data_IF_609495655627
#
_entry.id   IF_609495655627
#
_cell.length_a   1.000
_cell.length_b   1.000
_cell.length_c   1.000
_cell.angle_alpha   90.00
_cell.angle_beta   90.00
_cell.angle_gamma   90.00
#
_symmetry.space_group_name_H-M   'P 1'
#
loop_
_entity.id
_entity.type
_entity.pdbx_description
1 polymer ?
#
# COMPACT_ATOMS: atom_id res chain seq x y z
N UNK A 1 11.14 -6.30 -14.86
CA UNK A 1 12.52 -6.05 -14.02
C UNK A 1 12.31 -6.15 -12.01
N UNK A 2 13.23 -6.85 -11.63
CA UNK A 2 12.77 -6.83 -9.88
C UNK A 2 13.63 -5.71 -9.92
N UNK A 3 14.13 -4.61 -9.60
CA UNK A 3 14.61 -3.44 -8.67
C UNK A 3 15.15 -3.69 -7.27
N UNK A 4 16.10 -4.44 -7.27
CA UNK A 4 16.69 -4.88 -6.08
C UNK A 4 16.69 -3.40 -5.05
N UNK A 5 16.26 -3.07 -4.08
CA UNK A 5 16.50 -2.08 -3.32
C UNK A 5 17.57 -1.81 -2.43
N UNK A 6 17.99 -0.96 -2.34
CA UNK A 6 19.44 -0.47 -1.32
C UNK A 6 18.91 -0.97 -0.46
N UNK A 7 19.91 -1.50 0.83
CA UNK A 7 19.81 -1.34 1.94
C UNK A 7 18.96 -0.93 3.12
N UNK A 8 19.05 0.55 2.41
CA UNK A 8 18.24 1.56 3.19
C UNK A 8 16.92 1.74 2.69
N UNK A 9 16.43 1.56 1.77
CA UNK A 9 15.25 1.68 1.18
C UNK A 9 14.19 0.21 1.42
N UNK A 10 15.16 -0.58 1.70
CA UNK A 10 15.01 -2.16 2.38
C UNK A 10 14.32 -2.02 3.58
N UNK A 11 15.27 -0.96 4.46
CA UNK A 11 14.63 -1.18 5.64
C UNK A 11 13.68 0.32 5.66
N UNK A 12 13.49 1.36 5.09
CA UNK A 12 12.33 2.00 5.20
C UNK A 12 11.29 1.45 4.46
N UNK A 13 11.13 0.26 3.53
CA UNK A 13 10.22 -0.17 3.12
C UNK A 13 9.64 -1.13 4.40
N UNK A 14 10.71 -1.95 5.08
CA UNK A 14 10.40 -2.74 6.25
C UNK A 14 9.76 -1.56 7.31
N UNK A 15 10.20 -0.57 8.20
CA UNK A 15 9.44 0.13 8.87
C UNK A 15 8.05 0.38 8.39
N UNK A 16 7.80 0.82 6.78
CA UNK A 16 6.25 0.98 6.47
C UNK A 16 5.50 -0.14 6.41
N UNK A 17 6.36 -1.35 5.79
CA UNK A 17 5.35 -2.73 6.12
C UNK A 17 4.79 -3.09 7.70
N UNK A 18 5.75 -2.85 8.04
CA UNK A 18 5.30 -3.05 10.02
C UNK A 18 4.10 -1.81 10.45
N UNK A 19 4.39 -0.63 10.14
CA UNK A 19 3.11 -0.11 10.30
C UNK A 19 1.76 0.09 9.34
N UNK A 20 1.57 -0.56 8.75
CA UNK A 20 0.78 -1.22 7.13
C UNK A 20 0.28 -2.77 7.86
N UNK A 21 0.94 -3.14 8.83
CA UNK A 21 0.61 -4.69 8.69
C UNK A 21 1.30 -5.78 8.05
N UNK A 22 2.04 -5.38 7.73
CA UNK A 22 3.51 -6.77 7.34
C UNK A 22 3.23 -6.07 5.51
N UNK A 23 4.18 -6.87 5.26
CA UNK A 23 4.97 -6.69 3.48
C UNK A 23 3.86 -7.07 2.90
N UNK A 24 3.02 -7.99 2.71
CA UNK A 24 1.53 -8.32 2.01
C UNK A 24 0.57 -7.45 1.60
N UNK A 25 0.43 -6.60 3.06
CA UNK A 25 -0.75 -5.65 3.46
C UNK A 25 0.06 -4.36 2.15
N UNK A 26 1.27 -3.95 2.53
CA UNK A 26 1.85 -2.97 1.28
C UNK A 26 1.62 -3.21 0.39
N UNK A 27 2.53 -4.70 -0.21
CA UNK A 27 1.69 -4.48 -2.10
C UNK A 27 0.46 -4.71 -2.37
N UNK A 28 -0.28 -5.48 -1.32
CA UNK A 28 -1.75 -4.74 -1.43
C UNK A 28 -2.58 -3.92 -2.06
N UNK A 29 -2.63 -2.77 -0.77
CA UNK A 29 -2.11 -1.67 -0.81
C UNK A 29 -2.11 -0.95 -2.39
N UNK A 30 -0.46 -1.12 -2.63
CA UNK A 30 0.00 -0.71 -3.98
C UNK A 30 -0.98 -1.28 -5.05
N UNK A 31 -0.87 -2.49 -5.26
CA UNK A 31 -2.34 -3.10 -6.41
C UNK A 31 -3.04 -1.90 -6.19
N UNK A 32 -4.23 -2.27 -5.53
CA UNK A 32 -5.45 -1.28 -5.02
C UNK A 32 -5.12 0.37 -5.35
N UNK A 33 -4.34 0.51 -5.10
CA UNK A 33 -4.29 2.38 -5.56
C UNK A 33 -3.92 2.26 -6.99
N UNK A 34 -2.96 1.35 -7.49
CA UNK A 34 -2.58 1.26 -9.01
C UNK A 34 -4.09 1.24 -9.43
N UNK A 35 -4.69 0.49 -9.15
CA UNK A 35 -6.19 0.42 -9.94
C UNK A 35 -6.59 1.31 -9.62
N UNK A 36 -6.97 2.36 -9.32
CA UNK A 36 -7.46 3.34 -8.92
C UNK A 36 -7.18 4.28 -9.86
N UNK A 37 -6.16 4.44 -9.49
CA UNK A 37 -5.00 5.31 -10.68
C UNK A 37 -5.49 5.48 -12.17
N UNK A 38 -5.26 4.10 -12.33
CA UNK A 38 -5.88 3.52 -14.06
C UNK A 38 -7.12 3.64 -14.28
N UNK A 39 -8.00 3.80 -13.20
CA UNK A 39 -9.28 4.44 -13.40
C UNK A 39 -9.65 5.68 -13.30
N UNK A 40 -8.34 6.80 -12.94
CA UNK A 40 -8.59 8.31 -13.17
C UNK A 40 -8.91 8.40 -12.17
N UNK A 41 -8.92 7.84 -10.86
CA UNK A 41 -9.37 8.19 -9.49
C UNK A 41 -8.09 8.73 -8.56
N UNK A 42 -8.30 9.54 -7.43
CA UNK A 42 -7.14 9.47 -6.67
C UNK A 42 -7.37 8.73 -5.30
N UNK A 43 -6.56 7.83 -5.26
CA UNK A 43 -6.62 6.56 -4.04
C UNK A 43 -6.31 7.12 -2.54
N UNK A 44 -6.63 6.57 -1.48
CA UNK A 44 -6.27 7.54 0.01
C UNK A 44 -6.61 6.08 0.49
N UNK A 45 -5.65 5.61 1.45
CA UNK A 45 -5.67 4.64 2.24
C UNK A 45 -6.72 5.17 3.66
N UNK A 46 -7.60 4.11 3.97
CA UNK A 46 -8.16 4.44 5.19
C UNK A 46 -8.58 2.49 6.08
N UNK A 47 -8.54 2.64 7.02
CA UNK A 47 -8.57 1.92 8.36
C UNK A 47 -10.13 1.31 7.78
N UNK A 48 -10.47 0.28 7.32
CA UNK A 48 -11.89 -0.82 7.30
C UNK A 48 -12.16 -0.70 9.15
N UNK A 49 -13.80 -0.51 8.75
CA UNK A 49 -14.08 -0.28 10.29
C UNK A 49 -15.08 -1.48 10.72
N UNK A 50 -14.77 -2.59 9.49
CA UNK A 50 -15.09 -3.65 9.99
C UNK A 50 -14.04 -4.82 10.34
N UNK A 51 -12.91 -5.06 9.11
CA UNK A 51 -11.93 -5.67 9.21
C UNK A 51 -10.83 -5.64 10.08
N UNK A 52 -10.38 -3.93 10.32
CA UNK A 52 -9.97 -3.44 11.14
C UNK A 52 -8.28 -3.77 10.16
N UNK A 53 -8.63 -3.64 8.99
CA UNK A 53 -7.43 -3.76 7.99
C UNK A 53 -7.46 -2.70 7.29
N UNK A 54 -6.48 -2.18 7.00
CA UNK A 54 -6.12 -1.34 5.62
C UNK A 54 -6.37 -1.42 4.22
N UNK A 55 -7.12 -0.84 4.02
CA UNK A 55 -7.77 -0.70 2.23
C UNK A 55 -7.26 0.63 1.77
N UNK A 56 -6.78 0.45 0.36
CA UNK A 56 -7.60 1.80 -0.28
C UNK A 56 -9.06 2.18 -1.20
N UNK A 57 -9.28 3.40 -0.82
CA UNK A 57 -10.41 3.69 -1.31
C UNK A 57 -10.45 5.07 -2.05
N UNK A 58 -11.51 5.15 -3.23
CA UNK A 58 -10.98 5.88 -4.68
C UNK A 58 -12.04 7.44 -3.97
N UNK A 59 -11.09 8.08 -3.82
CA UNK A 59 -11.43 9.53 -3.61
C UNK A 59 -11.65 10.62 -4.80
N UNK A 60 -13.37 10.77 -5.17
CA UNK A 60 -13.57 11.68 -6.59
C UNK A 60 -12.79 12.42 -7.05
#
# INVERSE_FOLDING_TARGET
MATILSSREQAETGALARRVGGYDVMIRLERELKRIQDAGKTGKIERDPKTKQLRVVAVA
#
